data_IF_366544203688
#
_entry.id   IF_366544203688
#
_cell.length_a   1.000
_cell.length_b   1.000
_cell.length_c   1.000
_cell.angle_alpha   90.00
_cell.angle_beta   90.00
_cell.angle_gamma   90.00
#
_symmetry.space_group_name_H-M   'P 1'
#
loop_
_entity.id
_entity.type
_entity.pdbx_description
1 polymer ?
#
# COMPACT_ATOMS: atom_id res chain seq x y z
N UNK A 1 -22.88 -68.01 -48.82
CA UNK A 1 -21.62 -67.63 -48.81
C UNK A 1 -21.59 -66.13 -49.03
N UNK A 2 -20.97 -65.30 -47.85
CA UNK A 2 -20.00 -63.84 -47.96
C UNK A 2 -21.32 -62.78 -47.57
N UNK A 3 -21.81 -62.22 -46.61
CA UNK A 3 -20.52 -61.89 -45.35
C UNK A 3 -21.18 -61.20 -44.20
N UNK A 4 -20.94 -61.71 -43.20
CA UNK A 4 -20.39 -60.97 -41.68
C UNK A 4 -19.82 -59.53 -41.34
N UNK A 5 -20.12 -58.95 -40.45
CA UNK A 5 -19.26 -57.55 -40.11
C UNK A 5 -19.94 -56.38 -40.41
N UNK A 6 -20.00 -55.27 -39.63
CA UNK A 6 -20.32 -53.95 -39.08
C UNK A 6 -21.33 -53.82 -38.56
N UNK A 7 -21.45 -53.95 -37.48
CA UNK A 7 -22.95 -53.45 -36.20
C UNK A 7 -22.03 -53.08 -35.25
N UNK A 8 -20.90 -53.09 -34.63
CA UNK A 8 -20.55 -53.30 -33.17
C UNK A 8 -19.24 -51.40 -33.32
N UNK A 9 -19.61 -51.11 -33.90
CA UNK A 9 -18.55 -49.50 -33.84
C UNK A 9 -19.36 -48.00 -33.84
N UNK A 10 -20.42 -47.96 -33.46
CA UNK A 10 -21.15 -46.72 -33.25
C UNK A 10 -21.95 -46.65 -31.94
N UNK A 11 -21.52 -47.24 -30.74
CA UNK A 11 -21.87 -46.73 -29.55
C UNK A 11 -20.19 -46.23 -28.54
N UNK A 12 -19.47 -46.37 -29.45
CA UNK A 12 -18.19 -45.60 -28.71
C UNK A 12 -17.69 -44.72 -29.41
N UNK A 13 -18.91 -43.73 -29.73
CA UNK A 13 -18.33 -42.68 -30.57
C UNK A 13 -19.31 -41.24 -30.35
N UNK A 14 -20.27 -41.37 -29.22
CA UNK A 14 -21.14 -40.49 -28.70
C UNK A 14 -20.59 -40.07 -27.75
N UNK A 15 -20.06 -40.69 -26.90
CA UNK A 15 -19.44 -39.95 -25.84
C UNK A 15 -17.80 -38.98 -25.56
N UNK A 16 -17.70 -38.89 -27.00
CA UNK A 16 -16.14 -38.76 -27.70
C UNK A 16 -16.68 -36.74 -28.27
N UNK A 17 -17.37 -35.93 -27.90
CA UNK A 17 -18.08 -34.91 -28.13
C UNK A 17 -18.32 -34.28 -26.98
N UNK A 18 -18.06 -34.20 -26.26
CA UNK A 18 -18.29 -33.22 -25.02
C UNK A 18 -17.14 -32.63 -24.26
N UNK A 19 -16.17 -32.95 -24.83
CA UNK A 19 -14.77 -32.25 -24.54
C UNK A 19 -14.10 -31.49 -25.08
N UNK A 20 -14.58 -30.34 -25.70
CA UNK A 20 -13.87 -29.32 -26.13
C UNK A 20 -14.66 -28.05 -25.75
N UNK A 21 -14.99 -27.91 -24.39
CA UNK A 21 -15.02 -26.63 -24.02
C UNK A 21 -13.87 -26.30 -24.64
N UNK A 22 -13.89 -24.78 -25.69
CA UNK A 22 -12.47 -24.36 -25.72
C UNK A 22 -12.26 -23.09 -24.18
N UNK A 23 -11.31 -23.71 -24.16
CA UNK A 23 -10.60 -23.06 -22.69
C UNK A 23 -10.54 -21.75 -23.51
N UNK A 24 -10.85 -20.33 -22.75
CA UNK A 24 -10.98 -18.89 -23.01
C UNK A 24 -9.37 -18.91 -23.39
N UNK A 25 -8.65 -18.00 -24.35
CA UNK A 25 -7.29 -17.45 -24.02
C UNK A 25 -7.32 -17.29 -22.43
N UNK A 26 -6.46 -17.88 -22.00
CA UNK A 26 -5.77 -17.75 -20.55
C UNK A 26 -5.44 -16.33 -20.34
N UNK A 27 -6.12 -15.35 -19.38
CA UNK A 27 -6.05 -14.26 -19.54
C UNK A 27 -4.38 -13.73 -18.84
N UNK A 28 -3.16 -13.83 -19.89
CA UNK A 28 -1.82 -13.55 -19.86
C UNK A 28 -1.79 -12.36 -18.35
N UNK A 29 -2.15 -12.49 -17.23
CA UNK A 29 -1.48 -11.09 -16.01
C UNK A 29 -0.34 -11.32 -15.84
N UNK A 30 0.08 -10.44 -16.33
CA UNK A 30 1.69 -10.05 -16.30
C UNK A 30 2.00 -9.92 -14.59
N UNK A 31 2.52 -10.38 -14.08
CA UNK A 31 2.75 -9.60 -12.13
C UNK A 31 3.88 -9.00 -12.25
N UNK A 32 4.67 -8.17 -11.60
CA UNK A 32 5.84 -7.11 -11.09
C UNK A 32 5.68 -7.96 -9.80
N UNK A 33 6.74 -7.85 -9.05
CA UNK A 33 7.13 -7.99 -7.48
C UNK A 33 7.15 -6.27 -7.12
N UNK A 34 6.44 -6.08 -6.10
CA UNK A 34 6.14 -4.93 -4.89
C UNK A 34 7.76 -4.37 -5.63
N UNK A 35 8.45 -4.84 -5.17
CA UNK A 35 10.03 -4.70 -4.97
C UNK A 35 10.66 -4.45 -6.30
N UNK A 36 10.48 -4.83 -7.30
CA UNK A 36 10.78 -4.36 -8.70
C UNK A 36 10.05 -3.33 -9.12
N UNK A 37 8.58 -2.83 -9.06
CA UNK A 37 7.90 -1.61 -9.30
C UNK A 37 8.58 -0.35 -8.09
N UNK A 38 8.93 -0.28 -6.62
CA UNK A 38 9.41 0.25 -6.14
C UNK A 38 10.77 0.48 -6.73
N UNK A 39 11.67 -0.41 -7.27
CA UNK A 39 13.32 -0.32 -7.14
C UNK A 39 13.86 -0.50 -8.50
N UNK A 40 12.68 -0.13 -9.85
CA UNK A 40 12.60 -0.27 -11.20
C UNK A 40 14.20 0.22 -11.48
N UNK A 41 14.28 -0.33 -13.28
CA UNK A 41 15.73 -0.23 -13.52
C UNK A 41 16.74 0.60 -13.01
N UNK A 42 17.17 0.61 -12.25
CA UNK A 42 18.70 1.49 -11.93
C UNK A 42 18.72 3.34 -12.18
N UNK A 43 18.28 3.55 -11.20
CA UNK A 43 17.92 5.00 -11.05
C UNK A 43 19.43 5.94 -11.12
N UNK A 44 20.55 5.57 -12.42
CA UNK A 44 21.05 6.43 -12.99
C UNK A 44 20.50 7.62 -13.36
N UNK A 45 21.13 8.52 -12.82
CA UNK A 45 20.94 10.14 -13.19
C UNK A 45 19.95 11.02 -12.30
N UNK A 46 19.47 9.89 -11.43
CA UNK A 46 18.27 9.93 -10.42
C UNK A 46 18.90 10.89 -9.30
N UNK A 47 18.28 11.61 -8.22
CA UNK A 47 18.72 12.04 -6.87
C UNK A 47 18.62 10.73 -5.63
N UNK A 48 19.26 11.27 -4.96
CA UNK A 48 19.31 10.08 -3.40
C UNK A 48 19.17 10.86 -2.56
N UNK A 49 17.98 10.17 -1.71
CA UNK A 49 18.01 10.69 -0.26
C UNK A 49 19.56 10.61 0.28
N UNK A 50 20.44 11.69 0.44
CA UNK A 50 21.37 11.03 1.19
C UNK A 50 21.54 11.96 2.98
N UNK A 51 20.82 12.77 2.77
CA UNK A 51 21.19 14.34 3.95
C UNK A 51 19.91 14.49 3.99
N UNK A 52 19.48 15.39 5.61
CA UNK A 52 18.28 15.57 5.73
C UNK A 52 18.03 17.47 4.87
N UNK A 53 16.52 17.01 4.46
CA UNK A 53 16.43 18.62 4.01
C UNK A 53 15.35 19.14 4.98
N UNK A 54 15.07 20.62 4.72
CA UNK A 54 13.75 21.23 5.25
C UNK A 54 12.45 20.69 4.50
N UNK A 55 11.10 20.64 4.85
CA UNK A 55 10.21 20.60 4.54
C UNK A 55 9.60 21.26 3.99
N UNK A 56 8.36 21.89 2.87
CA UNK A 56 7.50 22.80 3.11
C UNK A 56 6.69 22.78 2.63
N UNK A 57 5.12 22.66 3.09
CA UNK A 57 3.85 22.62 2.78
C UNK A 57 3.05 23.71 2.38
N UNK A 58 2.55 23.37 0.88
CA UNK A 58 1.93 22.46 0.61
C UNK A 58 2.91 22.07 -0.23
N UNK A 59 4.23 22.53 -0.34
CA UNK A 59 4.90 22.25 -1.80
C UNK A 59 5.51 20.75 -1.80
N UNK A 60 5.92 20.44 -0.29
CA UNK A 60 6.29 19.58 -0.70
C UNK A 60 5.36 17.60 -0.55
N UNK A 61 3.83 18.01 -0.78
CA UNK A 61 2.96 17.14 -0.96
C UNK A 61 3.17 17.11 -2.44
N UNK A 62 3.63 17.78 -3.18
CA UNK A 62 3.84 17.43 -4.71
C UNK A 62 4.46 16.62 -4.91
N UNK A 63 5.05 16.75 -6.65
CA UNK A 63 6.13 16.05 -6.91
C UNK A 63 7.46 16.19 -6.98
N UNK A 64 8.17 15.20 -6.73
CA UNK A 64 9.54 15.65 -6.59
C UNK A 64 10.33 14.72 -7.97
N UNK A 65 10.38 15.49 -9.24
CA UNK A 65 10.95 15.30 -10.50
C UNK A 65 12.48 14.60 -10.60
N UNK A 66 13.32 14.96 -9.79
CA UNK A 66 14.28 14.83 -9.11
C UNK A 66 14.64 12.96 -8.87
N UNK A 67 13.48 12.32 -8.21
CA UNK A 67 13.88 11.10 -7.83
C UNK A 67 12.93 9.83 -8.82
N UNK A 68 13.39 8.86 -9.01
CA UNK A 68 13.01 7.65 -9.31
C UNK A 68 11.35 7.51 -8.70
N UNK A 69 11.05 7.33 -8.07
CA UNK A 69 9.70 6.42 -7.10
C UNK A 69 9.45 7.79 -6.25
N UNK A 70 7.86 7.77 -6.29
CA UNK A 70 7.39 8.36 -5.18
C UNK A 70 5.67 7.93 -4.99
N UNK A 71 5.39 7.88 -3.50
CA UNK A 71 4.13 7.72 -3.45
C UNK A 71 3.12 8.53 -2.53
N UNK A 72 1.87 9.10 -2.42
CA UNK A 72 0.95 8.63 -1.39
C UNK A 72 0.09 8.28 -1.17
N UNK A 73 0.08 7.68 -0.01
CA UNK A 73 -0.44 6.40 0.57
C UNK A 73 -0.91 6.66 2.16
N UNK A 74 -2.67 6.58 1.62
CA UNK A 74 -3.48 7.32 2.59
C UNK A 74 -4.37 6.00 3.50
N UNK A 75 -4.60 5.12 4.35
CA UNK A 75 -4.74 4.34 4.53
C UNK A 75 -6.14 4.89 6.30
N UNK A 76 -7.04 4.29 6.25
CA UNK A 76 -8.09 4.79 7.21
C UNK A 76 -9.01 3.46 7.86
N UNK A 77 -8.96 3.69 8.76
CA UNK A 77 -9.93 3.40 9.62
C UNK A 77 -11.35 4.03 10.09
N UNK A 78 -12.74 3.73 9.05
CA UNK A 78 -13.73 4.15 9.37
C UNK A 78 -15.25 3.31 9.96
N UNK A 79 -16.14 4.23 10.62
CA UNK A 79 -17.31 3.68 10.94
C UNK A 79 -18.26 4.38 10.62
N UNK A 80 -19.31 3.35 10.44
CA UNK A 80 -20.44 4.49 10.09
C UNK A 80 -21.79 4.31 11.38
N UNK A 81 -22.65 5.48 11.66
CA UNK A 81 -23.25 5.49 12.77
C UNK A 81 -23.94 4.39 13.21
N UNK A 82 -24.31 3.25 12.82
CA UNK A 82 -25.32 2.17 13.07
C UNK A 82 -23.93 0.98 13.30
N UNK A 83 -22.59 1.17 13.44
CA UNK A 83 -21.19 0.37 14.19
C UNK A 83 -20.61 -0.44 12.91
N UNK A 84 -21.09 -0.50 11.96
CA UNK A 84 -20.56 -0.95 10.68
C UNK A 84 -18.84 0.01 10.49
N UNK A 85 -18.01 -1.15 10.40
CA UNK A 85 -16.90 -0.93 10.44
C UNK A 85 -15.63 -0.92 9.15
N UNK A 86 -15.00 -0.06 8.58
CA UNK A 86 -14.85 -0.63 7.66
C UNK A 86 -13.29 0.23 7.15
N UNK A 87 -12.02 -0.47 6.50
CA UNK A 87 -10.86 -0.16 6.38
C UNK A 87 -10.98 0.70 4.88
N UNK A 88 -10.29 1.48 4.62
CA UNK A 88 -9.93 1.75 3.27
C UNK A 88 -8.27 2.20 2.75
N UNK A 89 -8.14 2.32 1.84
CA UNK A 89 -6.80 2.77 1.28
C UNK A 89 -6.72 3.15 0.02
N UNK A 90 -6.44 4.56 -0.26
CA UNK A 90 -6.21 4.62 -1.80
C UNK A 90 -4.52 5.53 -1.75
N UNK A 91 -3.88 5.25 -2.70
CA UNK A 91 -2.80 5.22 -2.90
C UNK A 91 -2.09 5.72 -4.40
N UNK A 92 -1.37 6.46 -4.60
CA UNK A 92 -0.85 6.96 -5.97
C UNK A 92 0.94 7.06 -6.12
N UNK A 93 1.29 6.33 -6.95
CA UNK A 93 2.30 6.13 -7.20
C UNK A 93 3.17 6.84 -8.56
N UNK A 94 4.24 7.40 -8.74
CA UNK A 94 5.07 8.00 -9.75
C UNK A 94 6.02 7.26 -9.93
N UNK A 95 6.14 6.70 -11.00
CA UNK A 95 7.71 6.08 -11.26
C UNK A 95 7.94 7.01 -12.76
N UNK A 96 9.54 7.77 -12.61
CA UNK A 96 10.35 8.48 -13.63
C UNK A 96 10.56 8.03 -14.64
N UNK A 97 10.28 8.04 -15.50
CA UNK A 97 11.18 7.57 -16.65
C UNK A 97 12.16 7.80 -17.28
N UNK A 98 12.65 8.81 -16.74
CA UNK A 98 14.20 9.33 -17.06
C UNK A 98 14.15 10.32 -16.02
N UNK A 99 15.53 10.80 -15.62
CA UNK A 99 15.88 11.78 -14.94
C UNK A 99 15.58 13.41 -15.54
N UNK A 100 15.59 13.59 -16.52
CA UNK A 100 15.66 14.86 -17.38
C UNK A 100 13.58 14.85 -17.97
N UNK A 101 13.06 15.57 -18.07
CA UNK A 101 11.97 15.90 -18.76
C UNK A 101 12.07 15.51 -20.43
N UNK A 102 11.38 14.73 -20.92
CA UNK A 102 11.94 15.15 -22.65
C UNK A 102 11.06 16.38 -23.22
N UNK A 103 12.48 17.46 -23.82
CA UNK A 103 12.31 18.52 -24.62
C UNK A 103 11.96 18.46 -25.59
N UNK A 104 10.51 18.08 -25.85
CA UNK A 104 9.61 17.96 -26.81
C UNK A 104 7.76 18.37 -26.73
N UNK A 105 8.08 19.13 -28.17
CA UNK A 105 6.64 19.89 -27.84
C UNK A 105 5.28 19.55 -28.25
N UNK A 106 5.35 17.93 -27.42
CA UNK A 106 3.60 17.09 -27.62
C UNK A 106 3.11 17.50 -26.07
N UNK A 107 2.05 17.30 -25.66
CA UNK A 107 1.22 17.22 -24.67
C UNK A 107 1.13 15.81 -24.42
N UNK A 108 1.38 14.96 -25.27
CA UNK A 108 1.02 13.64 -25.04
C UNK A 108 3.20 12.87 -24.63
N UNK A 109 3.74 14.16 -24.31
CA UNK A 109 4.95 13.46 -24.16
C UNK A 109 5.12 13.17 -22.86
N UNK A 110 5.44 11.96 -21.81
CA UNK A 110 5.84 11.95 -20.96
C UNK A 110 6.67 11.65 -20.02
N UNK A 111 6.86 12.43 -18.69
CA UNK A 111 7.91 12.51 -18.17
C UNK A 111 8.18 11.25 -17.18
N UNK A 112 6.54 10.64 -16.56
CA UNK A 112 6.12 9.77 -15.35
C UNK A 112 5.33 8.85 -15.94
N UNK A 113 5.11 7.67 -15.49
CA UNK A 113 3.65 6.60 -15.62
C UNK A 113 3.46 7.01 -13.96
N UNK A 114 1.90 7.14 -13.65
CA UNK A 114 1.34 7.14 -12.53
C UNK A 114 0.88 5.34 -12.65
N UNK A 115 0.65 5.00 -10.86
CA UNK A 115 -0.20 3.69 -10.79
C UNK A 115 -0.97 4.89 -9.22
N UNK A 116 -2.48 4.23 -9.42
CA UNK A 116 -3.28 4.37 -8.44
C UNK A 116 -3.84 2.94 -8.10
N UNK A 117 -3.67 3.05 -6.63
CA UNK A 117 -4.91 1.31 -6.26
C UNK A 117 -5.92 2.19 -4.85
N UNK A 118 -7.23 1.56 -5.12
CA UNK A 118 -8.05 1.71 -4.13
C UNK A 118 -8.75 0.60 -3.59
N UNK A 119 -8.88 0.29 -2.43
CA UNK A 119 -9.39 -0.71 -1.49
C UNK A 119 -10.89 0.07 -0.75
N UNK A 120 -11.19 -0.97 -0.28
CA UNK A 120 -12.51 -0.86 0.73
C UNK A 120 -12.55 -2.14 0.99
N UNK A 121 -12.20 -2.32 2.91
CA UNK A 121 -12.44 -3.35 3.54
C UNK A 121 -14.06 -3.23 4.17
N UNK A 122 -15.08 -4.30 3.62
CA UNK A 122 -16.48 -4.22 5.26
C UNK A 122 -15.99 -5.57 5.87
N UNK A 123 -15.60 -4.78 7.02
CA UNK A 123 -15.43 -6.11 8.10
C UNK A 123 -16.85 -6.81 8.62
N UNK A 124 -17.79 -6.31 8.71
CA UNK A 124 -19.48 -7.07 8.74
C UNK A 124 -19.72 -7.81 7.61
N UNK A 125 -19.28 -7.10 6.37
CA UNK A 125 -19.67 -8.04 5.38
C UNK A 125 -18.51 -9.16 4.76
N UNK A 126 -17.38 -9.10 5.83
CA UNK A 126 -16.29 -9.55 5.47
C UNK A 126 -15.52 -10.13 3.85
N UNK A 127 -15.59 -8.87 3.25
CA UNK A 127 -15.48 -8.46 2.23
C UNK A 127 -14.31 -7.69 1.75
N UNK A 128 -13.72 -7.72 0.89
CA UNK A 128 -12.54 -6.76 0.39
C UNK A 128 -12.77 -6.58 -1.25
N UNK A 129 -12.72 -5.23 -1.45
CA UNK A 129 -12.54 -4.97 -2.95
C UNK A 129 -11.45 -4.08 -3.31
N UNK A 130 -10.78 -4.22 -4.40
CA UNK A 130 -9.93 -3.75 -4.67
C UNK A 130 -9.80 -3.46 -5.88
N UNK A 131 -8.55 -2.15 -6.59
CA UNK A 131 -8.97 -1.55 -7.69
C UNK A 131 -7.71 -0.93 -8.53
N UNK A 132 -7.10 -1.30 -9.42
CA UNK A 132 -5.72 -0.40 -9.92
C UNK A 132 -6.08 0.34 -11.30
N UNK A 133 -5.51 1.21 -11.29
CA UNK A 133 -5.14 2.26 -12.48
C UNK A 133 -4.09 2.58 -12.89
N UNK A 134 -3.74 2.67 -14.25
CA UNK A 134 -2.39 3.55 -14.78
C UNK A 134 -2.28 4.08 -15.79
N UNK A 135 -1.70 5.67 -15.48
CA UNK A 135 -1.89 6.20 -16.80
C UNK A 135 -0.40 6.93 -16.59
N UNK A 136 -0.76 8.34 -18.15
CA UNK A 136 0.75 8.56 -18.32
C UNK A 136 0.33 10.04 -17.69
N UNK A 137 1.40 11.32 -17.43
CA UNK A 137 1.29 12.37 -17.25
C UNK A 137 1.22 13.51 -18.75
N UNK A 138 1.39 12.81 -19.28
CA UNK A 138 0.72 13.32 -20.68
C UNK A 138 -0.43 13.73 -20.34
N UNK A 139 -0.92 14.97 -21.38
CA UNK A 139 -2.13 15.51 -21.81
C UNK A 139 -3.25 15.85 -20.19
N UNK A 140 -2.48 16.02 -19.20
CA UNK A 140 -3.30 16.26 -17.63
C UNK A 140 -3.86 14.77 -17.30
N UNK A 141 -3.46 13.37 -17.87
CA UNK A 141 -4.60 12.47 -17.15
C UNK A 141 -3.54 12.15 -15.98
N UNK A 142 -2.76 12.55 -15.34
CA UNK A 142 -2.17 12.26 -14.04
C UNK A 142 -1.09 13.15 -13.76
N UNK A 143 -0.99 13.34 -12.32
CA UNK A 143 -0.01 14.21 -11.86
C UNK A 143 -0.37 14.64 -10.69
N UNK A 144 0.73 15.16 -10.30
CA UNK A 144 0.82 16.15 -8.30
C UNK A 144 1.58 17.35 -8.46
N UNK A 145 0.93 18.08 -7.86
CA UNK A 145 1.48 19.82 -7.66
C UNK A 145 1.14 19.77 -6.21
N UNK A 146 2.34 20.78 -5.61
CA UNK A 146 2.38 21.20 -4.73
C UNK A 146 1.99 22.60 -4.26
N UNK A 147 2.11 23.05 -4.98
CA UNK A 147 1.74 25.02 -5.44
C UNK A 147 0.60 25.10 -6.56
N UNK A 148 -0.04 26.08 -6.83
CA UNK A 148 -0.50 26.88 -5.74
C UNK A 148 -0.86 26.19 -4.36
N UNK A 149 -1.62 25.04 -4.67
CA UNK A 149 -2.54 23.76 -3.69
C UNK A 149 -1.75 22.49 -4.32
N UNK A 150 -2.02 21.56 -2.91
CA UNK A 150 -1.83 20.48 -3.37
C UNK A 150 -2.87 19.90 -4.14
N UNK A 151 -2.16 18.82 -5.00
CA UNK A 151 -3.08 18.03 -5.46
C UNK A 151 -2.32 16.70 -5.94
N UNK A 152 -2.73 15.51 -6.18
CA UNK A 152 -1.97 14.30 -7.05
C UNK A 152 -3.43 13.51 -7.78
N UNK A 153 -3.44 13.22 -8.73
CA UNK A 153 -4.59 12.33 -9.80
C UNK A 153 -4.06 11.83 -10.34
N UNK A 154 -4.96 10.76 -10.78
CA UNK A 154 -5.07 9.53 -11.78
C UNK A 154 -6.65 9.66 -12.21
N UNK A 155 -6.63 10.22 -13.31
CA UNK A 155 -8.08 10.50 -14.25
C UNK A 155 -9.05 11.22 -13.16
N UNK A 156 -10.20 10.60 -12.67
CA UNK A 156 -10.84 11.16 -11.83
C UNK A 156 -10.77 10.72 -10.03
N UNK A 157 -9.99 9.67 -10.08
CA UNK A 157 -9.08 9.89 -8.87
C UNK A 157 -8.27 10.90 -8.29
N UNK A 158 -8.19 11.11 -7.02
CA UNK A 158 -7.79 12.52 -6.62
C UNK A 158 -7.62 12.39 -4.94
N UNK A 159 -6.51 13.01 -4.54
CA UNK A 159 -6.44 13.89 -2.68
C UNK A 159 -6.01 15.00 -3.18
N UNK A 160 -6.59 15.92 -3.00
CA UNK A 160 -6.44 17.51 -3.06
C UNK A 160 -6.55 18.43 -1.83
N UNK A 161 -5.16 19.06 -1.49
CA UNK A 161 -5.82 19.85 0.16
C UNK A 161 -6.38 21.27 -0.29
N UNK A 162 -7.39 21.57 0.82
CA UNK A 162 -8.32 22.22 0.45
C UNK A 162 -7.95 23.54 1.38
N UNK A 163 -6.92 23.74 1.78
CA UNK A 163 -7.04 24.85 3.11
C UNK A 163 -5.03 25.11 2.97
N UNK A 164 -4.52 26.15 4.55
CA UNK A 164 -3.41 26.00 4.56
C UNK A 164 -2.55 24.86 4.89
N UNK A 165 -0.96 24.57 3.96
CA UNK A 165 -0.35 23.45 4.23
C UNK A 165 -0.68 22.48 3.24
N UNK A 166 -2.19 22.42 2.58
CA UNK A 166 -2.88 21.17 2.22
C UNK A 166 -3.66 20.54 3.42
N UNK A 167 -3.94 21.10 4.26
CA UNK A 167 -5.25 20.64 5.14
C UNK A 167 -6.30 21.79 5.07
N UNK A 168 -7.49 21.21 5.22
CA UNK A 168 -7.52 19.27 5.54
C UNK A 168 -7.50 18.77 3.92
N UNK A 169 -7.34 17.56 3.58
CA UNK A 169 -7.20 16.46 2.56
C UNK A 169 -8.57 16.30 1.99
N UNK A 170 -8.61 16.42 0.75
CA UNK A 170 -10.10 15.49 0.26
C UNK A 170 -10.15 14.70 -0.77
N UNK A 171 -9.91 13.07 -0.46
CA UNK A 171 -9.81 12.12 -1.19
C UNK A 171 -10.71 11.91 -2.04
N UNK A 172 -10.84 11.43 -3.00
CA UNK A 172 -12.08 10.77 -4.01
C UNK A 172 -11.42 10.02 -5.11
N UNK A 173 -12.05 8.52 -4.91
CA UNK A 173 -12.53 7.92 -6.06
C UNK A 173 -13.45 7.03 -5.94
N UNK A 174 -13.68 6.55 -7.40
CA UNK A 174 -14.76 5.39 -7.55
C UNK A 174 -14.41 4.34 -8.89
N UNK A 175 -14.66 3.52 -8.59
CA UNK A 175 -14.53 2.33 -9.11
C UNK A 175 -15.67 0.57 -9.22
N UNK A 176 -16.27 0.71 -9.90
CA UNK A 176 -16.53 -0.51 -9.91
C UNK A 176 -17.87 -0.58 -8.74
N UNK A 177 -17.82 -1.35 -7.35
CA UNK A 177 -18.58 -0.93 -6.78
C UNK A 177 -18.28 -0.42 -4.81
N UNK A 178 -17.41 0.75 -5.71
CA UNK A 178 -16.54 1.02 -4.40
C UNK A 178 -16.47 2.91 -5.18
N UNK A 179 -16.63 3.77 -4.00
CA UNK A 179 -16.26 5.08 -4.03
C UNK A 179 -16.29 5.53 -3.02
N UNK A 180 -15.24 6.65 -2.41
CA UNK A 180 -15.12 7.05 -1.30
C UNK A 180 -14.98 9.09 -1.80
N UNK A 181 -15.62 9.41 -0.89
CA UNK A 181 -15.60 10.73 -0.75
C UNK A 181 -15.26 11.03 0.80
N UNK A 182 -13.88 11.45 0.66
CA UNK A 182 -13.83 11.77 2.05
C UNK A 182 -13.05 12.86 2.49
N UNK A 183 -13.08 13.67 3.72
CA UNK A 183 -12.28 15.17 3.80
C UNK A 183 -11.61 14.50 5.27
N UNK A 184 -9.89 14.62 5.38
CA UNK A 184 -8.79 14.39 6.45
C UNK A 184 -8.56 15.56 7.21
N UNK A 185 -8.69 15.93 7.99
CA UNK A 185 -8.44 16.93 8.83
C UNK A 185 -6.67 16.75 9.68
N UNK A 186 -6.09 17.77 10.06
CA UNK A 186 -4.81 17.89 10.25
C UNK A 186 -5.43 17.37 11.87
N UNK A 187 -5.15 16.25 12.43
CA UNK A 187 -5.08 15.87 14.03
C UNK A 187 -3.84 15.84 14.84
N UNK A 188 -2.82 15.69 14.12
CA UNK A 188 -1.41 15.67 14.60
C UNK A 188 -0.19 16.48 13.54
N UNK A 189 0.55 17.10 14.29
CA UNK A 189 1.79 17.55 13.68
C UNK A 189 2.03 16.76 12.12
N UNK A 190 2.90 17.04 11.37
CA UNK A 190 3.60 16.70 10.56
C UNK A 190 4.94 15.88 11.12
N UNK A 191 4.72 14.23 10.97
CA UNK A 191 6.01 13.72 11.63
C UNK A 191 7.44 13.71 10.51
N UNK A 192 8.38 14.11 10.60
CA UNK A 192 9.40 13.55 9.87
C UNK A 192 9.85 11.98 10.17
N UNK A 193 10.26 10.83 9.07
CA UNK A 193 10.10 9.31 9.37
C UNK A 193 12.00 9.72 9.10
N UNK A 194 12.37 9.33 10.21
CA UNK A 194 13.92 8.96 10.66
C UNK A 194 14.25 10.50 10.34
N UNK A 195 15.61 10.74 10.70
CA UNK A 195 16.10 11.63 11.42
C UNK A 195 16.39 12.99 10.13
N UNK A 196 15.55 14.02 10.51
CA UNK A 196 15.38 14.80 9.56
C UNK A 196 14.87 14.32 8.08
N UNK A 197 14.18 13.45 8.31
CA UNK A 197 13.05 13.09 7.02
C UNK A 197 14.17 11.81 6.22
N UNK A 198 15.14 11.52 6.47
CA UNK A 198 15.87 10.86 6.10
C UNK A 198 15.45 9.14 6.41
N UNK A 199 14.48 8.45 5.59
CA UNK A 199 14.07 7.32 6.34
C UNK A 199 15.15 5.96 5.80
N UNK A 200 16.00 5.42 6.41
CA UNK A 200 17.08 4.60 5.66
C UNK A 200 16.05 3.31 5.65
N UNK A 201 16.23 2.67 4.64
CA UNK A 201 16.06 1.08 4.17
C UNK A 201 16.99 0.01 4.49
N UNK A 202 17.93 0.36 4.78
CA UNK A 202 19.16 -1.20 4.96
C UNK A 202 20.42 0.03 5.80
N UNK A 203 21.26 -0.45 5.59
CA UNK A 203 22.63 -0.13 6.65
C UNK A 203 23.86 0.58 5.62
N UNK A 204 23.55 0.16 4.46
CA UNK A 204 23.78 1.13 3.57
C UNK A 204 23.54 2.88 3.05
N UNK A 205 24.52 3.30 3.20
CA UNK A 205 23.82 5.14 2.78
C UNK A 205 23.47 5.05 1.37
N UNK A 206 22.19 5.91 1.53
CA UNK A 206 21.45 6.22 0.54
C UNK A 206 20.91 5.44 0.05
N UNK A 207 20.80 4.20 0.51
CA UNK A 207 19.27 3.58 0.72
C UNK A 207 18.82 3.74 1.50
N UNK A 208 18.15 5.03 0.96
CA UNK A 208 17.00 5.66 1.76
C UNK A 208 15.98 6.75 1.36
N UNK A 209 15.34 6.91 1.61
CA UNK A 209 14.03 8.06 1.19
C UNK A 209 14.07 8.62 1.96
N UNK A 210 13.34 10.15 1.46
CA UNK A 210 12.61 11.01 1.92
C UNK A 210 11.44 10.51 2.60
N UNK A 211 11.19 10.88 3.57
CA UNK A 211 9.53 10.46 4.19
C UNK A 211 9.05 11.46 5.15
N UNK A 212 7.89 11.96 5.39
CA UNK A 212 7.17 12.38 6.54
C UNK A 212 5.65 11.62 6.78
N UNK A 213 4.87 11.92 7.58
CA UNK A 213 3.87 11.13 7.67
C UNK A 213 2.80 12.14 8.72
N UNK A 214 1.46 12.34 8.27
CA UNK A 214 0.31 12.59 9.54
C UNK A 214 -0.23 11.40 9.60
N UNK A 215 0.09 11.16 11.16
CA UNK A 215 0.19 9.69 11.77
C UNK A 215 -1.36 9.88 12.15
N UNK A 216 -2.04 11.15 12.44
CA UNK A 216 -3.63 10.87 12.55
C UNK A 216 -4.52 11.90 12.00
N UNK A 217 -5.26 11.45 11.44
CA UNK A 217 -6.23 12.33 10.53
C UNK A 217 -7.44 12.13 10.71
N UNK A 218 -8.22 12.77 11.61
CA UNK A 218 -9.90 12.77 11.75
C UNK A 218 -10.51 12.82 10.55
N UNK A 219 -11.36 11.52 10.16
CA UNK A 219 -11.84 11.09 8.67
C UNK A 219 -13.14 11.67 8.98
N UNK A 220 -14.00 12.54 7.89
CA UNK A 220 -15.25 12.42 7.51
C UNK A 220 -15.66 12.61 6.22
N UNK A 221 -17.05 11.56 5.84
CA UNK A 221 -17.51 11.84 4.41
C UNK A 221 -18.57 11.02 3.88
N UNK A 222 -18.64 9.90 2.94
CA UNK A 222 -19.00 8.89 3.00
C UNK A 222 -18.00 7.52 2.44
N UNK A 223 -18.74 6.64 1.98
CA UNK A 223 -18.51 5.83 1.50
C UNK A 223 -19.70 5.17 0.42
N UNK A 224 -18.87 4.97 -0.93
CA UNK A 224 -20.42 4.10 -1.35
C UNK A 224 -19.66 2.34 -2.00
N UNK A 225 -20.24 1.41 -0.76
CA UNK A 225 -20.21 0.01 -1.13
C UNK A 225 -22.13 -0.47 -1.92
N UNK A 226 -21.79 -1.03 -3.05
CA UNK A 226 -22.80 -1.55 -4.08
C UNK A 226 -24.12 -0.69 -4.43
N UNK A 227 -23.65 0.42 -4.44
CA UNK A 227 -24.43 1.49 -4.75
C UNK A 227 -25.07 2.54 -3.53
N UNK A 228 -24.85 1.67 -2.42
CA UNK A 228 -25.54 2.32 -1.29
C UNK A 228 -24.43 3.29 -0.65
N UNK A 229 -24.41 4.67 -0.33
CA UNK A 229 -23.73 5.56 0.14
C UNK A 229 -23.80 5.37 1.57
N UNK A 230 -22.79 5.60 2.45
CA UNK A 230 -22.90 5.52 3.42
C UNK A 230 -21.86 6.61 4.41
N UNK A 231 -22.40 7.00 5.44
CA UNK A 231 -22.01 8.24 6.00
C UNK A 231 -21.18 7.73 6.97
N UNK A 232 -19.95 7.92 6.51
CA UNK A 232 -18.57 7.82 7.93
C UNK A 232 -17.98 8.45 8.66
N UNK A 233 -17.43 8.16 9.64
CA UNK A 233 -16.14 9.13 10.53
C UNK A 233 -15.50 8.04 10.64
N UNK A 234 -14.16 8.82 11.32
CA UNK A 234 -12.84 7.54 11.30
C UNK A 234 -11.60 8.45 11.35
N UNK A 235 -10.38 7.62 11.49
CA UNK A 235 -8.87 8.03 11.77
C UNK A 235 -8.30 7.49 10.38
N UNK A 236 -7.38 8.18 9.83
CA UNK A 236 -6.32 8.21 8.76
C UNK A 236 -5.49 8.57 8.78
N UNK A 237 -4.44 7.65 8.59
CA UNK A 237 -2.94 7.72 7.88
C UNK A 237 -2.01 8.54 6.79
N UNK A 238 -1.36 9.45 6.75
CA UNK A 238 -1.31 9.92 5.38
C UNK A 238 0.33 9.43 5.06
N UNK A 239 0.92 8.45 4.15
CA UNK A 239 2.55 8.81 3.96
C UNK A 239 2.41 9.20 3.02
N UNK A 240 3.75 10.16 2.94
CA UNK A 240 4.59 10.72 1.81
C UNK A 240 5.85 10.08 1.72
N UNK A 241 6.11 9.24 0.85
CA UNK A 241 7.72 9.26 0.73
C UNK A 241 8.10 8.99 -0.64
N UNK A 242 9.24 9.56 -1.11
CA UNK A 242 10.06 9.61 -2.60
C UNK A 242 11.49 9.25 -2.21
N UNK A 243 11.78 9.02 -3.36
CA UNK A 243 13.16 8.23 -3.25
C UNK A 243 14.17 7.79 -4.10
N UNK A 244 15.47 6.94 -4.80
CA UNK A 244 15.84 6.30 -6.00
C UNK A 244 16.40 5.08 -5.27
N UNK A 245 16.24 4.78 -4.28
CA UNK A 245 16.95 3.43 -3.64
C UNK A 245 15.86 2.22 -3.81
N UNK A 246 16.71 1.31 -4.21
CA UNK A 246 16.44 -0.09 -4.18
C UNK A 246 16.22 -0.96 -2.53
N UNK A 247 15.95 -1.93 -2.47
CA UNK A 247 16.12 -2.64 -1.02
C UNK A 247 17.27 -3.68 -1.74
N UNK A 248 17.88 -3.59 -0.81
CA UNK A 248 19.35 -4.29 -0.51
C UNK A 248 19.38 -5.74 -1.59
N UNK A 249 20.22 -6.40 -2.14
CA UNK A 249 20.31 -7.79 -2.72
C UNK A 249 19.87 -8.86 -1.46
N UNK A 250 18.77 -9.68 -2.44
CA UNK A 250 18.57 -10.45 -1.21
C UNK A 250 16.87 -10.38 0.02
N UNK A 251 16.75 -9.08 -0.28
CA UNK A 251 15.46 -8.73 0.18
C UNK A 251 14.52 -9.30 -1.17
N UNK A 252 13.32 -9.95 -0.17
CA UNK A 252 12.13 -10.31 -1.25
C UNK A 252 10.79 -9.18 -0.90
N UNK A 253 10.76 -8.34 0.38
CA UNK A 253 9.52 -7.72 0.54
C UNK A 253 9.97 -7.27 1.48
N UNK A 254 8.92 -6.50 2.58
CA UNK A 254 8.81 -5.78 3.62
C UNK A 254 7.26 -6.33 4.41
N UNK A 255 7.17 -5.80 5.95
CA UNK A 255 6.31 -5.47 6.59
C UNK A 255 6.19 -4.23 6.97
N UNK A 256 5.11 -3.63 6.57
CA UNK A 256 4.72 -2.16 7.19
C UNK A 256 3.54 -1.91 8.02
N UNK A 257 3.67 -1.10 9.52
CA UNK A 257 2.36 -1.13 9.72
C UNK A 257 2.45 0.37 10.56
N UNK A 258 1.39 0.86 10.52
CA UNK A 258 0.66 2.32 11.12
C UNK A 258 -0.26 1.93 11.62
N UNK A 259 0.17 2.22 13.43
CA UNK A 259 -0.52 2.07 14.30
C UNK A 259 -1.62 3.17 15.17
N UNK A 260 -1.96 3.39 15.77
CA UNK A 260 -3.21 4.42 16.28
C UNK A 260 -3.60 4.10 17.94
N UNK A 261 -2.51 4.12 18.54
CA UNK A 261 -2.95 3.63 19.68
C UNK A 261 -4.27 4.94 20.54
N UNK A 262 -4.97 4.03 21.21
CA UNK A 262 -6.04 4.74 22.11
C UNK A 262 -5.38 6.16 22.94
N UNK A 263 -4.01 6.00 23.40
CA UNK A 263 -3.79 6.57 24.52
C UNK A 263 -3.10 7.61 23.67
N UNK A 264 -3.31 8.15 22.49
CA UNK A 264 -3.08 8.92 21.89
C UNK A 264 -1.57 9.02 21.10
N UNK A 265 -0.89 8.08 21.52
CA UNK A 265 0.36 7.46 20.65
C UNK A 265 0.03 6.89 18.99
N UNK A 266 1.05 7.10 18.14
CA UNK A 266 1.46 6.74 17.51
C UNK A 266 2.53 5.94 16.58
N UNK A 267 2.52 4.95 16.19
CA UNK A 267 3.55 3.46 15.93
C UNK A 267 3.52 3.28 14.20
N UNK A 268 4.94 4.15 13.79
CA UNK A 268 5.18 3.26 12.38
C UNK A 268 6.24 2.29 12.53
N UNK A 269 6.04 1.30 12.27
CA UNK A 269 7.11 0.58 11.82
C UNK A 269 7.03 -0.59 11.03
N UNK A 270 8.22 -0.49 10.17
CA UNK A 270 8.63 -1.87 9.14
C UNK A 270 9.86 -2.46 9.58
N UNK A 271 10.29 -3.78 8.66
CA UNK A 271 10.74 -4.24 8.05
C UNK A 271 11.33 -4.88 7.09
N UNK A 272 12.32 -4.84 6.64
CA UNK A 272 12.35 -5.38 5.38
C UNK A 272 13.31 -6.99 5.75
N UNK A 273 12.54 -8.21 4.65
CA UNK A 273 12.70 -9.71 4.81
C UNK A 273 13.39 -10.09 3.65
N UNK A 274 13.96 -11.53 3.86
CA UNK A 274 14.33 -12.43 3.20
C UNK A 274 12.84 -13.12 2.45
N UNK A 275 13.43 -14.03 1.79
CA UNK A 275 12.33 -14.90 1.23
C UNK A 275 12.02 -15.94 2.32
N UNK A 276 12.92 -16.21 3.29
CA UNK A 276 12.11 -16.88 4.04
C UNK A 276 11.93 -16.52 5.46
N UNK A 277 11.07 -14.91 5.28
CA UNK A 277 10.75 -14.20 6.71
C UNK A 277 12.14 -13.88 7.24
N UNK A 278 13.43 -14.33 7.24
CA UNK A 278 13.96 -13.50 8.32
C UNK A 278 14.12 -12.02 7.72
N UNK A 279 14.27 -11.24 8.94
CA UNK A 279 14.57 -10.13 8.84
C UNK A 279 15.85 -9.44 8.53
N UNK A 280 16.21 -8.79 7.74
CA UNK A 280 17.49 -8.04 7.43
C UNK A 280 17.42 -6.44 7.76
N UNK A 281 16.64 -6.16 8.27
CA UNK A 281 16.36 -4.76 8.22
C UNK A 281 14.94 -4.27 8.97
N UNK A 282 15.09 -3.07 9.94
CA UNK A 282 14.23 -2.48 10.85
C UNK A 282 14.16 -1.53 11.10
N UNK A 283 13.25 -0.59 10.59
CA UNK A 283 13.26 0.96 11.76
C UNK A 283 11.75 1.33 11.85
N UNK A 284 11.23 2.27 12.33
CA UNK A 284 10.33 2.98 12.62
C UNK A 284 10.21 4.18 13.86
N UNK A 285 9.13 4.89 14.17
CA UNK A 285 8.95 5.61 14.36
C UNK A 285 8.12 5.83 15.67
N UNK A 286 8.27 6.07 16.72
CA UNK A 286 7.22 6.06 18.28
C UNK A 286 6.97 7.45 18.54
N UNK A 287 5.69 7.90 17.60
CA UNK A 287 4.73 9.43 17.75
C UNK A 287 4.26 9.49 19.39
N UNK A 288 4.70 10.25 20.27
CA UNK A 288 3.68 11.19 21.47
C UNK A 288 2.85 11.55 21.13
N UNK A 289 2.29 11.88 21.79
CA UNK A 289 0.76 12.60 22.49
C UNK A 289 0.50 13.61 21.78
N UNK A 290 2.16 14.33 21.67
CA UNK A 290 2.23 15.99 21.37
C UNK A 290 2.97 16.44 20.18
N UNK A 291 2.88 14.85 19.03
CA UNK A 291 3.19 14.89 18.39
C UNK A 291 5.24 14.58 18.35
N UNK A 292 5.64 14.73 18.80
CA UNK A 292 7.06 14.50 18.90
C UNK A 292 7.68 13.14 18.49
N UNK A 293 8.26 12.88 17.68
CA UNK A 293 9.21 11.59 17.18
C UNK A 293 9.97 11.09 18.06
N UNK A 294 9.86 9.99 18.18
CA UNK A 294 11.02 8.85 19.30
C UNK A 294 11.67 7.89 17.42
N UNK A 295 12.77 8.19 16.91
CA UNK A 295 13.40 7.10 16.35
C UNK A 295 13.32 5.92 16.52
N UNK A 296 13.06 4.83 16.21
CA UNK A 296 13.18 3.21 16.68
C UNK A 296 14.23 2.17 15.12
N UNK A 297 15.14 1.67 16.13
CA UNK A 297 16.19 0.92 14.98
C UNK A 297 15.45 -0.06 15.34
N UNK A 298 16.15 -1.37 14.58
CA UNK A 298 16.18 -2.71 14.44
C UNK A 298 16.63 -3.03 16.14
N UNK A 299 17.64 -3.03 16.72
CA UNK A 299 17.69 -2.84 17.81
C UNK A 299 16.14 -2.81 19.05
N UNK A 300 15.40 -2.18 18.84
CA UNK A 300 14.23 -1.40 19.73
C UNK A 300 13.08 -2.58 19.26
N UNK A 301 13.03 -2.91 18.38
CA UNK A 301 11.87 -3.56 17.16
C UNK A 301 12.10 -4.93 17.22
N UNK A 302 10.45 -5.86 17.67
CA UNK A 302 10.80 -7.04 16.89
C UNK A 302 9.05 -7.40 16.80
N UNK A 303 9.24 -7.90 15.03
CA UNK A 303 8.15 -8.09 14.96
C UNK A 303 7.86 -9.78 14.49
N UNK A 304 6.90 -10.53 15.27
CA UNK A 304 6.98 -11.89 15.29
C UNK A 304 5.78 -12.07 14.75
N UNK A 305 5.55 -12.99 13.36
CA UNK A 305 4.74 -13.53 12.80
C UNK A 305 3.32 -14.13 13.77
N UNK A 306 2.38 -14.46 14.12
CA UNK A 306 1.76 -15.59 15.06
C UNK A 306 1.09 -16.57 14.55
N UNK A 307 0.30 -15.85 13.41
CA UNK A 307 -0.58 -16.61 12.66
C UNK A 307 -0.02 -16.93 11.30
N UNK A 308 -0.84 -17.40 9.93
CA UNK A 308 -0.76 -17.47 8.61
C UNK A 308 -1.93 -17.51 8.07
N UNK A 309 -2.47 -16.40 7.21
CA UNK A 309 -3.28 -17.33 5.50
C UNK A 309 -2.81 -17.25 4.80
N UNK A 310 -3.93 -18.39 4.15
CA UNK A 310 -3.46 -18.30 2.59
C UNK A 310 -4.52 -18.04 1.64
N UNK A 311 -3.84 -17.19 0.63
CA UNK A 311 -4.78 -16.38 -0.22
C UNK A 311 -5.70 -17.53 -0.92
N UNK A 312 -6.67 -17.83 -1.41
CA UNK A 312 -7.40 -18.96 -2.33
C UNK A 312 -7.64 -18.42 -3.75
N UNK A 313 -6.63 -16.99 -3.80
CA UNK A 313 -7.04 -16.58 -5.28
C UNK A 313 -5.66 -16.53 -6.17
N UNK A 314 -4.34 -16.26 -5.26
CA UNK A 314 -3.34 -16.80 -5.90
C UNK A 314 -2.36 -17.55 -5.21
N UNK A 315 -2.95 -18.40 -4.16
CA UNK A 315 -1.93 -19.45 -3.49
C UNK A 315 -1.04 -19.07 -2.23
N UNK A 316 -0.74 -18.15 -2.37
CA UNK A 316 0.28 -16.82 -1.53
C UNK A 316 0.13 -17.21 -0.17
N UNK A 317 1.02 -17.31 0.81
CA UNK A 317 0.83 -17.76 1.93
C UNK A 317 1.52 -16.31 2.83
N UNK A 318 0.20 -15.45 3.44
CA UNK A 318 1.14 -14.75 4.36
C UNK A 318 1.16 -14.60 5.64
N UNK A 319 1.66 -13.65 6.59
CA UNK A 319 1.67 -14.10 8.30
C UNK A 319 0.17 -13.36 7.92
N UNK A 320 -0.65 -13.36 8.79
CA UNK A 320 -2.07 -13.31 9.33
C UNK A 320 -1.96 -12.57 10.88
N UNK A 321 -1.18 -12.53 11.43
CA UNK A 321 -1.03 -12.00 13.20
C UNK A 321 0.32 -11.71 13.43
N UNK A 322 0.62 -10.53 14.38
CA UNK A 322 1.91 -10.23 14.59
C UNK A 322 2.11 -10.32 16.44
N UNK A 323 2.85 -10.22 16.69
CA UNK A 323 3.23 -9.51 17.74
C UNK A 323 4.49 -8.40 17.66
N UNK A 324 3.96 -7.42 17.97
CA UNK A 324 5.04 -6.29 17.45
C UNK A 324 5.79 -5.79 19.37
N UNK A 325 7.02 -5.67 19.70
CA UNK A 325 7.50 -5.23 20.30
C UNK A 325 8.39 -3.90 20.28
N UNK A 326 8.53 -2.87 21.16
CA UNK A 326 9.17 -1.93 20.72
C UNK A 326 9.95 -1.59 22.59
N UNK A 327 11.28 -1.98 22.62
CA UNK A 327 11.71 -2.36 23.89
C UNK A 327 11.94 -1.09 24.44
N UNK A 328 12.72 0.12 23.63
CA UNK A 328 12.59 1.19 24.75
C UNK A 328 11.60 2.01 25.23
N UNK A 329 10.05 1.72 24.24
CA UNK A 329 9.50 2.40 25.35
C UNK A 329 7.94 1.33 25.55
N UNK A 330 8.73 -0.01 26.18
CA UNK A 330 7.81 -1.51 26.75
C UNK A 330 6.65 -1.56 26.36
N UNK A 331 6.39 -1.30 24.97
CA UNK A 331 5.42 -1.76 23.95
C UNK A 331 5.36 -3.17 23.71
N UNK A 332 4.29 -3.92 24.04
CA UNK A 332 3.93 -4.65 23.28
C UNK A 332 2.61 -5.38 22.71
N UNK A 333 2.47 -5.29 21.70
CA UNK A 333 0.89 -5.29 20.99
C UNK A 333 0.46 -6.34 20.32
N UNK A 334 -0.33 -7.24 20.12
CA UNK A 334 -1.18 -8.22 19.30
C UNK A 334 -1.40 -7.47 18.71
N UNK A 335 -1.40 -7.53 17.19
CA UNK A 335 -2.24 -7.04 16.07
C UNK A 335 -2.29 -7.97 14.51
N UNK A 336 -4.16 -7.90 14.90
CA UNK A 336 -4.62 -9.21 13.72
C UNK A 336 -5.42 -8.12 12.66
N UNK A 337 -5.26 -9.03 11.80
CA UNK A 337 -6.01 -8.66 10.49
C UNK A 337 -7.85 -7.84 10.69
N UNK A 338 -8.34 -7.34 10.76
CA UNK A 338 -10.10 -7.31 10.93
C UNK A 338 -10.66 -8.39 10.17
N UNK A 339 -9.93 -8.61 8.68
CA UNK A 339 -10.62 -9.73 8.32
C UNK A 339 -9.14 -10.80 7.60
N UNK A 340 -9.37 -11.69 7.67
CA UNK A 340 -8.23 -12.16 6.53
C UNK A 340 -7.48 -11.99 5.80
N UNK A 341 -8.77 -12.05 4.65
CA UNK A 341 -8.63 -11.62 3.06
C UNK A 341 -8.84 -10.07 2.65
N UNK A 342 -7.24 -9.41 2.65
CA UNK A 342 -7.42 -8.55 2.18
C UNK A 342 -5.95 -7.87 1.32
N UNK A 343 -6.21 -9.58 0.61
CA UNK A 343 -5.00 -9.16 -0.75
C UNK A 343 -5.30 -8.48 -1.80
N UNK A 344 -4.74 -7.22 -2.25
CA UNK A 344 -4.61 -6.93 -3.86
C UNK A 344 -4.01 -7.52 -4.65
N UNK A 345 -4.99 -8.65 -5.14
CA UNK A 345 -4.38 -9.46 -6.27
C UNK A 345 -4.45 -8.72 -7.94
N UNK A 346 -3.96 -7.46 -7.96
CA UNK A 346 -3.81 -7.21 -8.85
C UNK A 346 -2.02 -6.84 -9.78
N UNK A 347 -1.83 -6.15 -10.73
CA UNK A 347 -0.61 -6.40 -11.38
C UNK A 347 0.72 -6.15 -10.42
N UNK A 348 0.69 -5.94 -8.90
CA UNK A 348 1.55 -6.15 -8.19
C UNK A 348 0.44 -6.54 -6.86
N UNK A 349 0.99 -7.94 -6.43
CA UNK A 349 0.21 -8.53 -5.52
C UNK A 349 1.03 -8.54 -4.28
N UNK A 350 0.57 -7.68 -3.83
CA UNK A 350 0.71 -7.75 -1.98
C UNK A 350 -0.48 -7.65 -0.94
N UNK A 351 -0.54 -7.74 0.26
CA UNK A 351 -1.50 -7.84 1.15
C UNK A 351 -1.43 -6.51 2.06
N UNK A 352 -2.69 -5.58 2.02
CA UNK A 352 -2.78 -4.50 2.68
C UNK A 352 -4.04 -4.01 2.93
N UNK A 353 -3.86 -4.16 4.21
CA UNK A 353 -5.29 -4.38 5.33
C UNK A 353 -5.63 -3.62 6.20
N UNK A 354 -6.86 -3.38 6.86
CA UNK A 354 -6.77 -2.87 8.19
C UNK A 354 -6.92 -3.76 9.43
N UNK A 355 -6.26 -3.37 10.19
CA UNK A 355 -5.71 -4.32 11.58
C UNK A 355 -6.48 -3.65 13.14
N UNK A 356 -6.23 -4.50 13.75
CA UNK A 356 -6.35 -4.23 15.06
C UNK A 356 -5.95 -4.03 16.34
N UNK A 357 -5.31 -3.33 17.04
CA UNK A 357 -4.30 -3.77 18.19
C UNK A 357 -5.11 -3.89 19.60
N UNK A 358 -4.41 -4.85 20.41
CA UNK A 358 -4.62 -4.79 21.80
C UNK A 358 -3.19 -5.29 22.10
N UNK A 359 -2.57 -4.88 23.85
CA UNK A 359 -1.60 -5.23 23.94
C UNK A 359 -1.65 -4.24 25.40
N UNK A 360 -0.39 -3.80 25.69
CA UNK A 360 0.20 -3.19 27.03
C UNK A 360 1.46 -2.10 26.33
N UNK A 361 1.41 -1.00 27.12
CA UNK A 361 2.20 -0.25 26.99
C UNK A 361 3.29 0.40 28.55
N UNK A 362 4.44 0.14 28.99
CA UNK A 362 4.25 0.22 30.53
C UNK A 362 3.92 -0.59 31.42
N UNK A 363 3.08 -2.03 31.02
CA UNK A 363 2.64 -2.55 31.84
C UNK A 363 1.12 -2.12 31.66
N UNK A 364 0.66 -0.91 31.54
CA UNK A 364 -0.64 -0.39 31.05
C UNK A 364 -1.40 -0.88 29.81
N UNK A 365 -2.64 -1.60 29.66
CA UNK A 365 -3.57 -2.25 28.73
C UNK A 365 -3.71 -0.56 28.03
N UNK A 366 -3.33 -0.81 26.44
CA UNK A 366 -3.44 -0.26 25.40
C UNK A 366 -4.38 -0.77 24.07
N UNK A 367 -5.23 -0.26 23.25
CA UNK A 367 -5.82 -0.65 21.96
C UNK A 367 -5.24 0.31 20.82
N UNK A 368 -5.99 -0.41 19.47
CA UNK A 368 -5.76 1.10 18.93
C UNK A 368 -6.36 0.31 17.01
N UNK A 369 -6.53 0.85 16.27
CA UNK A 369 -6.25 0.40 15.26
C UNK A 369 -5.06 0.65 14.24
N UNK A 370 -5.07 0.13 12.89
CA UNK A 370 -3.99 0.30 12.58
C UNK A 370 -4.13 0.12 10.75
N UNK A 371 -3.08 0.39 10.05
CA UNK A 371 -3.25 -0.77 9.08
C UNK A 371 -1.61 -1.25 8.68
N UNK A 372 -1.64 -2.91 7.76
CA UNK A 372 -0.59 -3.71 7.76
C UNK A 372 -0.21 -4.00 6.04
N UNK A 373 0.76 -3.39 5.80
CA UNK A 373 1.30 -3.61 4.22
C UNK A 373 2.43 -4.66 4.47
N UNK A 374 2.05 -5.90 3.44
CA UNK A 374 3.10 -6.87 3.57
C UNK A 374 3.44 -7.17 1.52
N UNK A 375 5.00 -7.55 1.39
CA UNK A 375 4.73 -7.72 0.11
C UNK A 375 6.07 -9.04 0.10
N UNK A 376 6.39 -9.39 -1.14
CA UNK A 376 7.21 -10.66 -1.04
C UNK A 376 6.76 -12.08 -0.55
N UNK A 377 5.60 -12.03 -0.48
CA UNK A 377 4.76 -13.38 -0.02
C UNK A 377 4.12 -14.01 -1.27
N UNK A 378 3.55 -13.04 -2.29
CA UNK A 378 2.80 -13.73 -3.61
C UNK A 378 3.72 -14.44 -4.28
N UNK A 379 5.08 -13.81 -4.53
CA UNK A 379 5.92 -14.42 -5.57
C UNK A 379 6.41 -16.21 -5.72
N UNK A 380 6.05 -16.89 -4.31
CA UNK A 380 6.55 -17.68 -4.08
C UNK A 380 6.07 -19.09 -5.05
N UNK A 381 4.90 -18.91 -5.34
CA UNK A 381 4.30 -19.84 -6.33
C UNK A 381 4.87 -20.24 -7.65
N UNK A 382 5.73 -19.38 -7.89
CA UNK A 382 6.00 -19.10 -9.36
C UNK A 382 7.30 -20.30 -9.33
N UNK A 383 7.35 -21.65 -9.07
CA UNK A 383 8.29 -22.27 -10.67
C UNK A 383 8.99 -21.62 -11.51
N UNK A 384 9.86 -21.46 -11.17
CA UNK A 384 10.83 -21.33 -12.30
C UNK A 384 11.03 -22.22 -13.57
N UNK A 385 9.87 -21.49 -14.63
CA UNK A 385 10.42 -22.33 -15.97
C UNK A 385 11.19 -22.35 -16.42
N UNK A 386 12.50 -22.84 -16.11
CA UNK A 386 13.88 -22.79 -16.78
C UNK A 386 13.74 -22.25 -18.27
#
# INVERSE_FOLDING_TARGET
MRAYRTALALFFLTIALASCGKAGPAAIQSHISAVQAVGGSGGAGFAKATEPRTFSFPRDHGAHQQYATEWWYYTGNLAAEDGRRFGYQLTFFRFGLGPQLPQRASAWAAGNVYMAHLALTDVAGNTFHAYERFSRDGAGLAGASGEPQFRVWLDDWSAEGQGQAGLPMRLRAAQGAVALDLTLEGGKPVVLEGPGGVSQKSATPGNASYYYSYTRMPTQGSITLDGQQIAVRGSSWFDREFGTSALEPGASGWDWFAIQLDDGRDLMVAQIHRADGTPMFAAGTLVAQDGTPSYLTMDDITITATSTWQSQRSGARYPSAWRILVRSAQIDLAVTPAIPDQELPLTVTYWEGATSVEGSAAGQPVRGQGYTELTGYGEQGQLQLR
#
